data_IF_023693071441
#
_entry.id   IF_023693071441
#
_cell.length_a   1.000
_cell.length_b   1.000
_cell.length_c   1.000
_cell.angle_alpha   90.00
_cell.angle_beta   90.00
_cell.angle_gamma   90.00
#
_symmetry.space_group_name_H-M   'P 1'
#
loop_
_entity.id
_entity.type
_entity.pdbx_description
1 polymer ?
#
# COMPACT_ATOMS: atom_id res chain seq x y z
N UNK A 1 -28.53 -6.64 -9.20
CA UNK A 1 -27.96 -6.77 -8.17
C UNK A 1 -26.27 -6.22 -7.58
N UNK A 2 -26.49 -4.82 -7.16
CA UNK A 2 -25.49 -3.78 -7.52
C UNK A 2 -24.64 -4.48 -6.52
N UNK A 3 -23.77 -4.63 -6.27
CA UNK A 3 -22.78 -5.43 -4.56
C UNK A 3 -22.06 -3.60 -4.06
N UNK A 4 -23.11 -2.83 -3.24
CA UNK A 4 -22.34 -2.18 -2.75
C UNK A 4 -20.59 -2.60 -2.20
N UNK A 5 -19.91 -1.89 -2.83
CA UNK A 5 -18.24 -1.82 -2.11
C UNK A 5 -18.39 -1.47 -1.09
N UNK A 6 -18.22 -1.74 -0.09
CA UNK A 6 -18.24 -1.49 1.41
C UNK A 6 -17.90 -0.36 1.93
N UNK A 7 -17.81 0.48 2.67
CA UNK A 7 -16.76 1.17 3.51
C UNK A 7 -15.43 0.52 3.43
N UNK A 8 -14.32 1.34 3.00
CA UNK A 8 -12.96 0.52 3.13
C UNK A 8 -12.57 -0.12 4.42
N UNK A 9 -13.15 -1.24 4.41
CA UNK A 9 -12.22 -2.89 4.87
C UNK A 9 -11.22 -2.11 5.57
N UNK A 10 -10.25 -1.73 6.28
CA UNK A 10 -8.89 -2.39 6.75
C UNK A 10 -8.97 -3.71 7.14
N UNK A 11 -7.81 -4.23 6.41
CA UNK A 11 -7.67 -5.46 6.34
C UNK A 11 -5.99 -5.61 6.84
N UNK A 12 -5.60 -6.56 8.09
CA UNK A 12 -4.18 -6.34 8.60
C UNK A 12 -3.64 -6.95 6.97
N UNK A 13 -1.91 -6.28 6.92
CA UNK A 13 -1.47 -6.26 6.13
C UNK A 13 -1.46 -5.53 5.53
N UNK A 14 -2.42 -5.10 4.57
CA UNK A 14 -2.69 -3.79 4.09
C UNK A 14 -1.66 -2.63 3.83
N UNK A 15 -1.01 -2.13 2.76
CA UNK A 15 -0.37 -1.01 2.85
C UNK A 15 -1.02 -0.06 2.73
N UNK A 16 -1.16 1.08 3.79
CA UNK A 16 -1.52 2.64 3.49
C UNK A 16 -0.49 4.11 3.56
N UNK A 17 -0.98 5.14 3.39
CA UNK A 17 -0.11 6.08 3.73
C UNK A 17 -0.99 7.22 4.35
N UNK A 18 -0.58 7.60 5.31
CA UNK A 18 -0.64 8.81 6.01
C UNK A 18 -1.19 10.21 5.56
N UNK A 19 -2.09 10.81 4.93
CA UNK A 19 -1.65 11.94 3.99
C UNK A 19 -1.43 13.33 5.01
N UNK A 20 -1.14 13.14 6.52
CA UNK A 20 -1.10 14.42 7.51
C UNK A 20 0.49 13.69 7.84
N UNK A 21 1.13 12.92 7.55
CA UNK A 21 2.68 12.31 8.38
C UNK A 21 2.86 11.65 7.07
N UNK A 22 3.43 12.07 5.67
CA UNK A 22 4.00 11.31 4.68
C UNK A 22 5.50 11.41 5.10
N UNK A 23 5.84 11.79 6.19
CA UNK A 23 7.42 11.11 6.43
C UNK A 23 7.45 9.97 6.70
N UNK A 24 6.38 9.46 7.51
CA UNK A 24 6.66 7.96 8.07
C UNK A 24 6.13 6.98 7.13
N UNK A 25 6.01 7.61 5.55
CA UNK A 25 5.89 6.53 4.94
C UNK A 25 4.63 5.50 4.56
N UNK A 26 5.23 4.19 3.81
CA UNK A 26 4.13 3.05 4.32
C UNK A 26 3.76 2.36 5.59
N UNK A 27 2.18 2.88 6.14
CA UNK A 27 2.08 2.04 6.89
C UNK A 27 1.62 0.27 7.15
N UNK A 28 1.84 -0.39 8.13
CA UNK A 28 0.93 -1.82 7.74
C UNK A 28 -0.17 -1.59 8.46
N UNK A 29 -1.32 -2.40 8.09
CA UNK A 29 -2.29 -2.49 9.01
C UNK A 29 -2.18 -3.65 9.51
N UNK A 30 -1.61 -3.33 11.20
CA UNK A 30 -1.47 -4.43 12.48
C UNK A 30 -2.53 -4.69 12.45
N UNK A 31 -3.95 -4.00 12.93
CA UNK A 31 -5.45 -4.52 13.78
C UNK A 31 -6.28 -3.74 13.98
N UNK A 32 -7.31 -4.32 13.35
CA UNK A 32 -8.47 -3.08 13.30
C UNK A 32 -9.58 -3.88 14.36
N UNK A 33 -10.24 -2.80 14.82
CA UNK A 33 -11.20 -2.58 15.94
C UNK A 33 -12.34 -1.86 15.26
N UNK A 34 -13.84 -1.97 15.98
CA UNK A 34 -15.22 -1.48 15.55
C UNK A 34 -14.82 0.29 15.16
N UNK A 35 -14.35 1.03 15.64
CA UNK A 35 -13.67 1.99 15.29
C UNK A 35 -12.57 2.77 14.97
N UNK A 36 -11.29 1.95 15.32
CA UNK A 36 -9.93 2.00 15.14
C UNK A 36 -9.03 0.87 14.29
N UNK A 37 -8.54 1.76 13.29
CA UNK A 37 -7.18 1.08 12.67
C UNK A 37 -5.90 1.09 13.42
N UNK A 38 -5.33 0.19 13.87
CA UNK A 38 -3.80 0.34 14.29
C UNK A 38 -2.85 0.43 12.79
N UNK A 39 -1.64 1.32 12.76
CA UNK A 39 -0.94 0.87 11.89
C UNK A 39 0.58 1.27 12.12
N UNK A 40 1.35 -0.03 11.86
CA UNK A 40 2.63 0.20 11.69
C UNK A 40 3.44 0.64 10.54
N UNK A 41 4.56 1.61 10.87
CA UNK A 41 5.08 2.60 10.04
C UNK A 41 6.24 2.10 10.05
N UNK A 42 6.71 0.80 9.26
CA UNK A 42 8.14 0.27 8.98
C UNK A 42 9.48 0.99 8.53
N UNK A 43 9.22 2.58 8.59
CA UNK A 43 10.11 3.52 8.12
C UNK A 43 10.61 4.17 9.38
N UNK A 44 9.84 4.45 10.55
CA UNK A 44 10.56 5.26 12.02
C UNK A 44 10.32 4.38 13.10
N UNK A 45 9.51 3.03 12.86
CA UNK A 45 9.11 1.82 13.49
C UNK A 45 7.76 2.22 14.71
N UNK A 46 7.18 3.61 14.26
CA UNK A 46 6.11 4.05 14.88
C UNK A 46 5.03 3.38 14.93
N UNK A 47 3.91 3.44 16.21
CA UNK A 47 2.78 2.66 15.80
C UNK A 47 2.22 3.51 16.34
N UNK A 48 0.54 3.93 15.22
CA UNK A 48 -0.08 4.52 15.10
C UNK A 48 -1.77 4.52 15.64
N UNK A 49 -2.43 4.80 16.08
CA UNK A 49 -4.09 4.12 15.83
C UNK A 49 -5.20 5.69 15.48
N UNK A 50 -5.78 5.13 13.97
CA UNK A 50 -6.34 6.35 13.93
C UNK A 50 -8.51 5.68 13.69
N UNK A 51 -8.69 7.15 14.59
CA UNK A 51 -10.27 6.58 14.21
C UNK A 51 -10.90 6.21 12.68
N UNK A 52 -11.26 5.38 12.18
CA UNK A 52 -11.64 4.67 10.78
C UNK A 52 -12.39 6.17 9.88
N UNK A 53 -13.46 6.08 10.62
CA UNK A 53 -14.20 7.39 9.89
C UNK A 53 -13.61 8.89 9.71
N UNK A 54 -12.60 9.19 10.01
CA UNK A 54 -11.55 10.49 9.94
C UNK A 54 -10.20 10.51 9.89
N UNK A 55 -9.94 9.09 9.61
CA UNK A 55 -8.27 8.87 9.40
C UNK A 55 -7.84 9.40 7.85
N UNK A 56 -6.65 9.94 8.15
CA UNK A 56 -6.01 11.03 6.69
C UNK A 56 -5.29 9.40 5.97
N UNK A 57 -6.41 8.35 5.82
CA UNK A 57 -5.59 7.18 4.97
C UNK A 57 -5.76 6.52 4.23
N UNK A 58 -4.82 6.66 3.05
CA UNK A 58 -4.83 6.01 1.29
C UNK A 58 -4.71 4.58 1.39
N UNK A 59 -5.64 3.81 1.08
CA UNK A 59 -5.24 2.34 0.32
C UNK A 59 -4.21 2.63 -0.84
N UNK A 60 -2.55 1.85 -0.84
CA UNK A 60 -1.41 2.41 -1.81
C UNK A 60 -1.73 0.94 -2.51
N UNK A 61 -1.93 1.04 -3.89
CA UNK A 61 -2.03 0.01 -4.77
C UNK A 61 -1.60 0.65 -6.06
N UNK A 62 -0.54 -0.18 -7.06
CA UNK A 62 -0.03 -0.24 -7.92
C UNK A 62 -0.85 -1.11 -9.23
N UNK A 63 -0.76 -0.63 -10.57
CA UNK A 63 -1.14 -1.30 -11.77
C UNK A 63 -0.57 -1.15 -12.68
N UNK A 64 -0.50 -2.21 -13.59
CA UNK A 64 0.34 -2.85 -15.12
C UNK A 64 1.19 -1.50 -15.71
N UNK A 65 2.44 -1.71 -15.58
CA UNK A 65 3.67 -0.45 -16.05
C UNK A 65 3.81 0.23 -15.22
N UNK A 66 3.46 0.30 -13.74
CA UNK A 66 3.87 0.54 -12.77
C UNK A 66 5.66 0.13 -12.67
N UNK A 67 6.69 0.66 -11.95
CA UNK A 67 7.81 0.59 -11.06
C UNK A 67 7.61 0.38 -10.14
N UNK A 68 7.40 -0.66 -8.86
CA UNK A 68 7.87 -0.55 -7.50
C UNK A 68 8.95 -1.25 -7.23
N UNK A 69 9.46 -1.04 -5.91
CA UNK A 69 10.46 -1.25 -5.18
C UNK A 69 10.33 -2.77 -3.73
N UNK A 70 10.88 -3.21 -3.87
CA UNK A 70 10.81 -4.34 -2.72
C UNK A 70 11.39 -3.52 -1.37
N UNK A 71 11.53 -4.00 -0.02
CA UNK A 71 12.07 -3.93 1.35
C UNK A 71 13.98 -3.44 0.93
N UNK A 72 14.26 -4.59 -0.27
CA UNK A 72 15.64 -4.73 -0.56
C UNK A 72 16.04 -3.66 -1.75
N UNK A 73 15.15 -3.21 -2.09
CA UNK A 73 15.52 -1.90 -3.06
C UNK A 73 15.53 -2.39 -4.65
N UNK A 74 14.58 -3.71 -4.93
CA UNK A 74 14.84 -4.76 -5.92
C UNK A 74 14.05 -3.81 -6.96
N UNK A 75 14.10 -3.68 -8.33
CA UNK A 75 13.40 -2.91 -8.84
C UNK A 75 11.85 -3.94 -9.65
N UNK A 76 10.40 -4.07 -9.47
CA UNK A 76 9.85 -4.68 -10.35
C UNK A 76 8.82 -3.81 -11.36
N UNK A 77 8.77 -3.85 -12.95
CA UNK A 77 7.22 -3.43 -13.64
C UNK A 77 6.54 -4.49 -13.56
N UNK A 78 5.19 -3.67 -12.91
CA UNK A 78 4.14 -4.40 -12.68
C UNK A 78 3.54 -4.98 -14.20
N UNK A 79 2.92 -6.25 -14.24
CA UNK A 79 2.17 -6.73 -15.61
C UNK A 79 0.68 -7.28 -14.88
N UNK A 80 0.87 -7.84 -13.66
CA UNK A 80 -0.50 -7.59 -13.17
C UNK A 80 -0.59 -7.48 -11.82
N UNK A 81 -2.22 -7.83 -11.48
CA UNK A 81 -2.11 -7.34 -9.99
C UNK A 81 -3.72 -8.32 -9.41
N UNK A 82 -2.71 -9.64 -8.63
CA UNK A 82 -4.18 -10.35 -7.95
C UNK A 82 -4.99 -9.80 -6.85
N UNK A 83 -5.38 -10.23 -6.07
CA UNK A 83 -5.81 -10.08 -4.78
C UNK A 83 -6.76 -10.95 -4.25
N UNK A 84 -6.35 -11.55 -3.05
CA UNK A 84 -6.63 -12.78 -2.50
C UNK A 84 -7.05 -12.27 -1.10
N UNK A 85 -8.29 -12.31 -0.02
CA UNK A 85 -8.19 -12.18 0.81
C UNK A 85 -8.07 -10.78 1.22
N UNK A 86 -8.58 -9.88 0.65
CA UNK A 86 -8.28 -8.16 0.30
C UNK A 86 -7.00 -7.96 0.60
N UNK A 87 -6.02 -8.77 -0.01
CA UNK A 87 -4.82 -8.57 0.03
C UNK A 87 -3.82 -8.61 -1.48
N UNK A 88 -2.95 -7.46 -1.81
CA UNK A 88 -2.62 -7.39 -3.18
C UNK A 88 -1.57 -8.41 -3.06
N UNK A 89 -1.03 -9.31 -4.48
CA UNK A 89 -0.23 -9.46 -5.07
C UNK A 89 0.15 -8.85 -6.76
N UNK A 90 1.42 -8.53 -6.17
CA UNK A 90 1.97 -8.08 -7.69
C UNK A 90 2.57 -8.73 -8.59
N UNK A 91 2.48 -9.50 -9.70
CA UNK A 91 3.07 -9.72 -10.73
C UNK A 91 3.93 -9.20 -11.66
N UNK A 92 5.37 -9.39 -11.58
CA UNK A 92 6.01 -8.58 -12.78
C UNK A 92 7.42 -8.96 -13.09
N UNK A 93 8.05 -8.22 -14.09
CA UNK A 93 9.75 -8.73 -14.29
C UNK A 93 10.47 -7.84 -13.66
N UNK A 94 11.79 -8.34 -12.71
CA UNK A 94 12.45 -7.96 -12.42
C UNK A 94 13.71 -7.33 -13.75
N UNK A 95 14.89 -6.81 -12.81
CA UNK A 95 15.81 -6.43 -12.89
C UNK A 95 16.65 -7.17 -13.96
N UNK A 96 16.90 -8.58 -13.79
CA UNK A 96 17.13 -9.80 -14.71
C UNK A 96 16.52 -10.05 -15.32
N UNK A 97 15.18 -9.34 -15.72
CA UNK A 97 14.29 -10.08 -16.67
C UNK A 97 13.48 -11.47 -16.33
N UNK A 98 13.46 -11.59 -15.05
CA UNK A 98 12.47 -12.75 -14.49
C UNK A 98 11.17 -12.14 -13.80
N UNK A 99 10.45 -13.40 -14.13
CA UNK A 99 8.81 -13.20 -13.68
C UNK A 99 9.10 -13.25 -11.79
N UNK A 100 8.51 -12.24 -11.40
CA UNK A 100 8.86 -12.71 -9.60
C UNK A 100 7.61 -11.64 -9.56
N UNK A 101 6.79 -12.50 -8.24
CA UNK A 101 5.91 -12.00 -7.55
C UNK A 101 6.39 -10.78 -5.89
N UNK A 102 5.43 -10.01 -5.72
CA UNK A 102 5.81 -9.66 -4.65
C UNK A 102 3.91 -9.30 -3.85
N UNK A 103 4.25 -9.72 -2.73
CA UNK A 103 2.80 -9.35 -1.85
C UNK A 103 3.71 -7.98 -1.59
N UNK A 104 2.23 -7.27 -1.42
CA UNK A 104 1.96 -5.96 -0.99
C UNK A 104 2.78 -5.71 0.53
N UNK A 105 2.71 -6.14 1.43
CA UNK A 105 3.42 -6.11 2.48
C UNK A 105 4.99 -6.12 2.36
N UNK A 106 5.63 -6.61 1.55
CA UNK A 106 7.25 -6.29 0.84
C UNK A 106 7.60 -5.50 0.22
N UNK A 107 6.93 -4.46 0.06
CA UNK A 107 6.54 -3.07 -0.59
C UNK A 107 7.63 -2.29 0.48
N UNK A 108 8.63 -1.72 -0.62
CA UNK A 108 9.29 -0.57 0.52
C UNK A 108 8.50 0.56 1.27
N UNK A 109 8.99 0.52 2.20
CA UNK A 109 8.48 1.61 3.36
C UNK A 109 8.51 2.69 2.64
N UNK A 110 8.89 3.18 2.22
CA UNK A 110 9.14 4.53 0.70
C UNK A 110 8.12 4.62 -0.55
N UNK A 111 7.20 5.32 -1.59
CA UNK A 111 6.97 5.03 -2.38
C UNK A 111 7.35 6.24 -2.87
N UNK A 112 8.47 5.68 -4.14
CA UNK A 112 9.01 6.55 -5.06
C UNK A 112 8.27 6.91 -5.83
N UNK A 113 7.39 8.44 -5.48
CA UNK A 113 6.21 8.66 -7.01
C UNK A 113 7.35 8.77 -8.08
N UNK A 114 7.26 8.26 -8.72
CA UNK A 114 7.97 8.38 -10.01
C UNK A 114 7.22 8.63 -11.19
N UNK A 115 5.96 8.84 -11.17
CA UNK A 115 5.24 9.31 -12.00
C UNK A 115 4.82 10.73 -12.10
N UNK A 116 5.31 11.85 -12.93
CA UNK A 116 4.99 13.12 -13.05
C UNK A 116 3.07 13.60 -12.63
N UNK A 117 2.70 11.96 -12.97
CA UNK A 117 1.14 12.75 -13.06
C UNK A 117 0.31 12.19 -11.48
N UNK A 118 0.68 11.69 -10.95
CA UNK A 118 0.50 11.54 -9.18
C UNK A 118 0.92 12.43 -8.47
N UNK A 119 0.80 13.67 -8.81
CA UNK A 119 0.67 14.96 -7.99
C UNK A 119 -0.45 14.32 -6.92
N UNK A 120 -0.25 13.22 -6.06
CA UNK A 120 -1.54 13.64 -4.71
C UNK A 120 -2.47 14.72 -5.36
N UNK A 121 -3.40 14.86 -5.91
CA UNK A 121 -4.63 15.40 -6.19
C UNK A 121 -5.09 15.44 -4.54
N UNK A 122 -4.44 17.10 -4.20
CA UNK A 122 -4.51 18.39 -4.63
C UNK A 122 -6.50 18.75 -4.28
N UNK A 123 -6.82 19.10 -2.80
CA UNK A 123 -8.30 19.69 -2.89
C UNK A 123 -8.30 19.29 -1.20
#
# INVERSE_FOLDING_TARGET
MRQYISVQDFIPGQRWISSAELQMGLGTVMKVEHRTVTMLFLATGEIRTYAKQTAPLSRVSFVPGDTLLDHNGRGLIVESVSEQDGLLTYTGTDEDGKTVQLEEGRLNNFIQLNRPTERLFSG
#
